data_IF_859867889752
#
_entry.id   IF_859867889752
#
_cell.length_a   1.000
_cell.length_b   1.000
_cell.length_c   1.000
_cell.angle_alpha   90.00
_cell.angle_beta   90.00
_cell.angle_gamma   90.00
#
_symmetry.space_group_name_H-M   'P 1'
#
loop_
_entity.id
_entity.type
_entity.pdbx_description
1 polymer ?
#
# COMPACT_ATOMS: atom_id res chain seq x y z
N UNK A 1 9.58 9.02 12.34
CA UNK A 1 10.11 9.70 10.24
C UNK A 1 9.99 8.71 9.46
N UNK A 2 9.47 8.32 8.58
CA UNK A 2 8.54 7.28 7.50
C UNK A 2 9.36 7.85 5.88
N UNK A 3 10.65 7.00 5.70
CA UNK A 3 11.14 7.25 4.13
C UNK A 3 11.13 5.99 3.60
N UNK A 4 10.24 6.11 2.21
CA UNK A 4 10.38 5.08 0.79
C UNK A 4 11.06 5.69 -0.17
N UNK A 5 11.90 5.25 -0.72
CA UNK A 5 12.02 5.32 -2.22
C UNK A 5 11.82 4.59 -3.28
N UNK A 6 12.06 4.81 -4.37
CA UNK A 6 11.87 3.79 -5.75
C UNK A 6 12.22 4.44 -6.78
N UNK A 7 13.37 3.42 -7.37
CA UNK A 7 14.36 3.74 -8.87
C UNK A 7 13.60 2.80 -10.00
N UNK A 8 13.15 3.41 -11.04
CA UNK A 8 13.20 2.59 -12.26
C UNK A 8 14.40 3.18 -13.25
N UNK A 9 14.95 2.03 -13.91
CA UNK A 9 15.63 2.06 -14.74
C UNK A 9 15.18 0.46 -15.85
N UNK A 10 15.88 0.95 -16.84
CA UNK A 10 15.84 0.01 -18.08
C UNK A 10 16.25 -1.63 -17.69
N UNK A 11 17.27 -1.75 -16.74
CA UNK A 11 17.06 -3.04 -16.24
C UNK A 11 16.07 -3.52 -15.23
N UNK A 12 15.09 -3.04 -14.60
CA UNK A 12 14.23 -3.07 -13.50
C UNK A 12 14.67 -2.10 -12.42
N UNK A 13 14.04 -2.70 -11.31
CA UNK A 13 12.97 -1.62 -9.80
C UNK A 13 14.24 -1.82 -9.08
N UNK A 14 14.57 -0.94 -8.35
CA UNK A 14 15.18 -0.80 -7.03
C UNK A 14 14.27 0.18 -5.75
N UNK A 15 13.78 -0.93 -4.94
CA UNK A 15 12.92 -0.63 -3.89
C UNK A 15 13.40 -0.77 -2.61
N UNK A 16 13.56 0.92 -1.61
CA UNK A 16 13.84 0.81 -0.45
C UNK A 16 12.77 1.55 0.89
N UNK A 17 13.01 1.09 1.57
CA UNK A 17 11.98 1.63 2.54
C UNK A 17 12.89 1.44 3.74
N UNK A 18 12.43 2.59 4.70
CA UNK A 18 12.84 2.38 6.55
C UNK A 18 11.71 1.62 7.47
N UNK A 19 11.93 1.34 8.59
CA UNK A 19 11.04 0.69 9.27
C UNK A 19 10.16 1.33 10.43
N UNK A 20 10.99 2.59 11.17
CA UNK A 20 10.72 3.03 12.16
C UNK A 20 9.50 3.72 11.94
N UNK A 21 8.35 3.80 12.94
CA UNK A 21 6.94 4.13 12.40
C UNK A 21 6.33 5.17 13.70
N UNK A 22 5.84 6.16 14.03
CA UNK A 22 5.17 6.57 14.96
C UNK A 22 3.96 6.07 15.20
N UNK A 23 3.41 5.30 16.01
CA UNK A 23 2.18 4.18 16.28
C UNK A 23 1.08 5.17 17.54
N UNK A 24 1.46 6.39 17.66
CA UNK A 24 0.79 7.30 18.98
C UNK A 24 2.10 7.92 19.64
N UNK A 25 1.63 9.00 20.55
CA UNK A 25 2.16 10.05 20.97
C UNK A 25 2.99 8.89 22.20
N UNK A 26 4.18 9.43 21.77
CA UNK A 26 5.41 8.38 22.80
C UNK A 26 5.61 6.89 22.23
N UNK A 27 5.01 6.69 20.97
CA UNK A 27 4.94 5.12 20.70
C UNK A 27 5.41 5.05 19.30
N UNK A 28 6.98 4.83 19.30
CA UNK A 28 7.48 4.40 18.12
C UNK A 28 8.22 3.47 18.44
N UNK A 29 7.86 2.47 17.18
CA UNK A 29 8.22 0.74 16.70
C UNK A 29 8.29 0.89 15.69
N UNK A 30 8.93 -0.58 15.24
CA UNK A 30 9.48 -1.10 14.22
C UNK A 30 8.24 -1.88 13.59
N UNK A 31 7.94 -1.45 12.30
CA UNK A 31 7.29 -1.97 10.94
C UNK A 31 7.62 -1.96 9.83
N UNK A 32 7.37 -3.06 8.84
CA UNK A 32 7.78 -3.23 7.91
C UNK A 32 7.10 -2.48 6.41
N UNK A 33 7.55 -1.80 6.25
CA UNK A 33 6.97 -0.49 5.53
C UNK A 33 6.76 -1.11 3.99
N UNK A 34 7.26 -2.10 3.49
CA UNK A 34 7.63 -2.93 2.01
C UNK A 34 6.51 -3.99 2.34
N UNK A 35 5.75 -4.39 1.09
CA UNK A 35 4.66 -5.82 1.34
C UNK A 35 4.65 -6.32 0.00
N UNK A 36 5.35 -7.24 -0.10
CA UNK A 36 5.41 -8.41 -1.91
C UNK A 36 3.82 -8.66 -1.94
N UNK A 37 3.41 -8.70 -2.90
CA UNK A 37 2.59 -9.54 -3.72
C UNK A 37 2.64 -9.76 -5.24
N UNK A 38 2.80 -11.43 -5.03
CA UNK A 38 2.55 -12.33 -5.58
C UNK A 38 2.02 -13.26 -6.09
N UNK A 39 0.41 -12.69 -7.31
CA UNK A 39 -0.32 -13.30 -7.29
C UNK A 39 -0.60 -14.15 -8.41
N UNK A 40 0.57 -14.39 -9.49
CA UNK A 40 0.45 -15.62 -10.22
C UNK A 40 1.72 -15.31 -10.35
N UNK A 41 2.55 -16.60 -11.23
CA UNK A 41 3.48 -16.94 -11.68
C UNK A 41 4.61 -15.40 -12.38
N UNK A 42 3.38 -14.74 -13.38
CA UNK A 42 3.81 -13.93 -14.58
C UNK A 42 4.04 -12.44 -14.09
N UNK A 43 3.36 -12.18 -12.79
CA UNK A 43 3.34 -10.90 -12.43
C UNK A 43 4.26 -11.05 -10.92
N UNK A 44 4.51 -9.66 -10.68
CA UNK A 44 5.14 -9.21 -9.36
C UNK A 44 5.02 -7.85 -8.60
N UNK A 45 4.18 -7.68 -7.59
CA UNK A 45 3.98 -6.60 -7.35
C UNK A 45 4.74 -6.23 -5.43
N UNK A 46 5.20 -4.62 -5.38
CA UNK A 46 5.59 -4.68 -4.54
C UNK A 46 5.10 -2.78 -3.77
N UNK A 47 4.78 -3.05 -2.73
CA UNK A 47 3.95 -1.90 -1.80
C UNK A 47 4.80 -1.10 -0.67
N UNK A 48 4.97 0.08 -1.23
CA UNK A 48 5.61 0.49 -0.23
C UNK A 48 4.72 2.25 0.66
N UNK A 49 4.84 1.95 1.57
CA UNK A 49 3.67 2.64 2.38
C UNK A 49 3.82 3.73 3.05
N UNK A 50 3.73 4.84 3.25
CA UNK A 50 4.02 6.00 4.77
C UNK A 50 2.48 6.61 4.71
N UNK A 51 2.58 7.10 6.17
CA UNK A 51 1.25 7.88 6.45
C UNK A 51 1.19 7.08 7.91
N UNK A 52 -0.59 7.08 7.76
CA UNK A 52 -0.54 6.35 8.78
C UNK A 52 -0.94 5.21 8.82
N UNK A 53 -0.19 4.60 10.24
CA UNK A 53 -0.14 3.13 10.47
C UNK A 53 -1.35 2.34 10.19
N UNK A 54 -2.24 2.58 10.75
CA UNK A 54 -3.39 1.85 10.94
C UNK A 54 -3.99 1.65 9.71
N UNK A 55 -4.26 2.74 8.72
CA UNK A 55 -5.05 2.83 7.39
C UNK A 55 -3.97 2.46 6.93
N UNK A 56 -2.77 2.39 6.43
CA UNK A 56 -1.70 1.89 5.76
C UNK A 56 -2.11 0.30 5.84
N UNK A 57 -1.71 -0.21 7.28
CA UNK A 57 -2.19 -1.79 7.31
C UNK A 57 -3.31 -1.79 6.78
N UNK A 58 -4.50 -1.37 7.45
CA UNK A 58 -5.78 -2.05 6.57
C UNK A 58 -5.86 -1.88 4.99
N UNK A 59 -4.94 -1.29 4.48
CA UNK A 59 -4.52 -1.27 3.32
C UNK A 59 -4.17 -2.46 2.89
N UNK A 60 -3.06 -2.89 3.17
CA UNK A 60 -2.38 -4.07 2.69
C UNK A 60 -2.87 -5.48 3.31
N UNK A 61 -4.18 -5.22 4.44
CA UNK A 61 -4.80 -6.39 4.65
C UNK A 61 -5.68 -7.01 3.76
N UNK A 62 -6.75 -5.49 3.43
CA UNK A 62 -7.25 -5.40 1.95
C UNK A 62 -7.09 -5.93 0.81
N UNK A 63 -5.84 -5.60 0.70
CA UNK A 63 -4.95 -6.39 -0.72
C UNK A 63 -5.03 -7.63 -0.69
N UNK A 64 -4.16 -8.11 0.65
CA UNK A 64 -4.24 -9.75 0.81
C UNK A 64 -5.10 -10.30 0.68
N UNK A 65 -6.62 -9.71 1.42
CA UNK A 65 -7.87 -10.60 1.29
C UNK A 65 -8.67 -10.82 0.22
N UNK A 66 -7.86 -9.69 -0.46
CA UNK A 66 -9.23 -10.07 -2.31
C UNK A 66 -8.45 -10.42 -2.99
N UNK A 67 -6.90 -10.88 -2.80
CA UNK A 67 -6.51 -12.17 -3.12
C UNK A 67 -6.50 -13.20 -2.84
N UNK A 68 -6.64 -13.62 -1.48
CA UNK A 68 -7.37 -15.04 -0.99
C UNK A 68 -8.94 -14.96 -1.57
N UNK A 69 -9.97 -13.77 -1.51
CA UNK A 69 -11.23 -14.24 -2.06
C UNK A 69 -11.27 -13.08 -2.70
N UNK A 70 -11.70 -13.47 -4.35
CA UNK A 70 -11.55 -12.49 -5.05
C UNK A 70 -13.01 -11.91 -5.39
N UNK A 71 -13.32 -10.52 -4.97
CA UNK A 71 -14.45 -10.18 -5.25
C UNK A 71 -15.07 -9.44 -6.88
N UNK A 72 -15.96 -9.13 -7.24
CA UNK A 72 -16.71 -8.89 -8.44
C UNK A 72 -15.51 -7.38 -9.02
N UNK A 73 -14.76 -6.74 -8.24
CA UNK A 73 -14.28 -5.27 -8.35
C UNK A 73 -12.81 -5.77 -8.90
N UNK A 74 -12.55 -6.95 -8.87
CA UNK A 74 -10.95 -7.46 -9.67
C UNK A 74 -9.96 -6.84 -7.75
N UNK A 75 -8.53 -7.21 -8.69
CA UNK A 75 -7.57 -7.24 -7.65
C UNK A 75 -6.18 -7.28 -8.16
N UNK A 76 -5.33 -7.52 -7.57
CA UNK A 76 -3.85 -7.52 -8.35
C UNK A 76 -3.75 -8.52 -9.06
N UNK A 77 -4.36 -9.54 -9.07
CA UNK A 77 -4.25 -10.90 -10.03
C UNK A 77 -5.16 -10.40 -11.32
N UNK A 78 -5.68 -9.78 -11.31
CA UNK A 78 -6.89 -9.44 -12.31
C UNK A 78 -6.29 -8.43 -13.53
N UNK A 79 -5.50 -7.60 -12.80
CA UNK A 79 -4.33 -6.70 -13.58
C UNK A 79 -4.02 -6.64 -15.07
N UNK A 80 -4.88 -6.45 -15.49
CA UNK A 80 -3.82 -6.72 -17.12
C UNK A 80 -2.66 -5.75 -17.36
N UNK A 81 -2.73 -4.70 -16.70
CA UNK A 81 -1.86 -3.66 -16.83
C UNK A 81 -1.08 -2.74 -15.83
N UNK A 82 -0.16 -2.20 -15.70
CA UNK A 82 0.32 -1.81 -14.16
C UNK A 82 -0.40 -1.05 -13.58
N UNK A 83 -0.94 0.18 -14.63
CA UNK A 83 -1.86 1.29 -14.45
C UNK A 83 -3.62 1.13 -13.76
N UNK A 84 -3.84 -0.39 -14.02
CA UNK A 84 -4.99 -0.87 -13.39
C UNK A 84 -4.55 -1.25 -12.07
N UNK A 85 -3.28 -2.11 -11.69
CA UNK A 85 -3.19 -2.12 -10.37
C UNK A 85 -2.81 -1.05 -9.54
N UNK A 86 -2.15 0.02 -10.24
CA UNK A 86 -2.00 1.32 -9.23
C UNK A 86 -3.92 1.60 -9.11
N UNK A 87 -4.65 1.97 -10.00
CA UNK A 87 -5.46 2.46 -9.91
C UNK A 87 -6.65 1.09 -8.70
N UNK A 88 -6.44 0.17 -8.66
CA UNK A 88 -7.19 -0.42 -7.91
C UNK A 88 -6.78 -0.07 -6.18
N UNK A 89 -5.43 -0.28 -5.98
CA UNK A 89 -4.77 -0.06 -5.07
C UNK A 89 -5.17 1.56 -4.64
N UNK A 90 -5.53 2.55 -5.43
CA UNK A 90 -5.66 4.51 -5.37
C UNK A 90 -6.81 3.78 -4.60
N UNK A 91 -7.71 3.23 -5.59
CA UNK A 91 -9.11 3.27 -5.24
C UNK A 91 -9.53 2.87 -3.58
N UNK A 92 -9.08 1.74 -3.31
CA UNK A 92 -8.82 0.73 -2.03
C UNK A 92 -8.56 1.99 -0.73
N UNK A 93 -7.04 2.39 -1.15
CA UNK A 93 -6.60 3.63 -0.08
C UNK A 93 -7.56 4.79 0.09
N UNK A 94 -8.08 4.77 -1.05
CA UNK A 94 -9.10 6.47 -0.85
C UNK A 94 -10.09 6.08 -0.17
N UNK A 95 -10.74 4.75 -0.69
CA UNK A 95 -11.95 4.41 0.41
C UNK A 95 -11.99 3.98 1.75
N UNK A 96 -10.92 3.69 2.16
CA UNK A 96 -10.60 3.52 3.45
C UNK A 96 -10.27 5.21 4.28
N UNK A 97 -9.48 5.94 3.56
CA UNK A 97 -9.36 6.93 4.17
C UNK A 97 -10.55 8.06 3.80
N UNK A 98 -11.54 7.76 2.88
CA UNK A 98 -12.71 8.55 3.21
C UNK A 98 -13.30 7.67 4.73
N UNK A 99 -13.62 6.68 4.75
CA UNK A 99 -14.21 5.84 6.05
C UNK A 99 -13.90 6.49 7.10
N UNK A 100 -12.44 6.68 7.04
CA UNK A 100 -12.04 6.98 8.98
C UNK A 100 -11.48 8.29 8.63
N UNK A 101 -11.28 9.12 7.56
CA UNK A 101 -10.85 10.55 7.77
C UNK A 101 -12.07 11.44 8.35
N UNK A 102 -13.25 11.36 8.55
CA UNK A 102 -13.89 12.23 9.04
C UNK A 102 -13.80 12.60 10.95
N UNK A 103 -13.68 10.84 11.25
CA UNK A 103 -13.18 10.61 12.54
C UNK A 103 -11.83 11.22 13.27
N UNK A 104 -10.98 10.42 12.38
CA UNK A 104 -9.59 10.74 12.66
C UNK A 104 -9.11 12.10 12.91
N UNK A 105 -9.75 13.17 11.43
CA UNK A 105 -10.16 14.48 11.61
C UNK A 105 -10.63 15.15 12.62
N UNK A 106 -11.87 14.75 13.36
CA UNK A 106 -12.06 15.56 14.58
C UNK A 106 -11.48 15.16 15.59
N UNK A 107 -10.42 14.08 15.60
CA UNK A 107 -9.38 13.64 16.91
C UNK A 107 -8.00 14.40 16.69
N UNK A 108 -8.06 15.39 15.37
CA UNK A 108 -6.46 16.29 14.86
C UNK A 108 -5.60 15.23 14.17
N UNK A 109 -6.25 14.05 14.00
CA UNK A 109 -5.14 12.93 13.47
C UNK A 109 -5.33 13.16 11.79
N UNK A 110 -4.10 12.69 11.14
CA UNK A 110 -4.44 12.47 9.83
C UNK A 110 -4.51 11.27 9.51
N UNK A 111 -5.05 11.07 8.48
CA UNK A 111 -5.83 10.05 7.60
C UNK A 111 -4.84 10.05 6.45
N UNK A 112 -4.18 10.42 5.98
CA UNK A 112 -3.02 10.39 5.03
C UNK A 112 -2.34 8.96 5.15
N UNK A 113 -2.51 8.36 3.94
CA UNK A 113 -1.87 7.31 2.93
C UNK A 113 -1.44 7.85 2.20
N UNK A 114 0.30 7.93 2.21
CA UNK A 114 0.70 7.96 0.82
C UNK A 114 1.40 6.32 0.33
N UNK A 115 1.76 5.99 -1.18
CA UNK A 115 2.44 4.69 -1.60
C UNK A 115 3.52 5.07 -2.46
N UNK A 116 3.82 4.17 -2.94
CA UNK A 116 4.67 3.71 -4.07
C UNK A 116 4.54 1.94 -4.36
N UNK A 117 3.80 2.11 -5.95
CA UNK A 117 3.63 0.84 -6.27
C UNK A 117 5.15 0.93 -7.58
N UNK A 118 5.95 -0.53 -7.14
CA UNK A 118 6.17 -0.88 -8.20
C UNK A 118 5.88 -2.66 -8.52
N UNK A 119 5.90 -2.60 -9.67
CA UNK A 119 6.27 -3.84 -10.10
C UNK A 119 6.35 -4.35 -11.99
N UNK A 120 6.13 -5.72 -12.00
CA UNK A 120 6.24 -6.23 -13.32
C UNK A 120 4.71 -6.88 -13.79
N UNK A 121 4.14 -7.20 -14.85
CA UNK A 121 3.12 -8.17 -15.66
C UNK A 121 4.09 -8.22 -16.86
N UNK A 122 3.87 -9.45 -17.20
CA UNK A 122 4.76 -10.59 -18.33
C UNK A 122 4.24 -11.05 -19.50
#
# INVERSE_FOLDING_TARGET
>A
MTYCLGICVEQGLVLASDSRTSAGVDYASVYSKMHEFKPAADRQFVLLTAGNLALSQQLVSHLRRDLDYPGPAGNLNSARYLFEAAEYVGATNLEIQNTHGPALRASGQSSEVTLILGGQIA
#
